data_IF_783138970764
#
_entry.id   IF_783138970764
#
_cell.length_a   1.000
_cell.length_b   1.000
_cell.length_c   1.000
_cell.angle_alpha   90.00
_cell.angle_beta   90.00
_cell.angle_gamma   90.00
#
_symmetry.space_group_name_H-M   'P 1'
#
loop_
_entity.id
_entity.type
_entity.pdbx_description
1 polymer ?
#
# COMPACT_ATOMS: atom_id res chain seq x y z
N UNK A 1 -33.97 6.83 30.86
CA UNK A 1 -34.72 6.32 29.22
C UNK A 1 -33.70 5.69 28.44
N UNK A 2 -32.76 4.30 27.97
CA UNK A 2 -32.15 4.40 26.90
C UNK A 2 -30.87 5.18 26.53
N UNK A 3 -29.43 4.46 27.67
CA UNK A 3 -28.38 4.62 26.97
C UNK A 3 -28.39 3.84 25.41
N UNK A 4 -29.03 4.04 24.32
CA UNK A 4 -27.75 3.21 23.11
C UNK A 4 -26.30 2.89 23.04
N UNK A 5 -26.09 1.73 23.19
CA UNK A 5 -25.10 1.25 23.34
C UNK A 5 -25.00 1.03 21.32
N UNK A 6 -24.06 1.25 20.99
CA UNK A 6 -23.48 1.09 20.23
C UNK A 6 -22.08 2.39 19.54
N UNK A 7 -21.29 2.48 20.44
CA UNK A 7 -19.95 3.37 19.43
C UNK A 7 -19.06 1.93 19.30
N UNK A 8 -19.23 0.65 18.49
CA UNK A 8 -18.37 -0.53 18.13
C UNK A 8 -17.47 0.14 17.14
N UNK A 9 -16.32 0.06 17.25
CA UNK A 9 -15.43 1.22 16.49
C UNK A 9 -15.49 1.18 15.47
N UNK A 10 -15.18 2.63 15.12
CA UNK A 10 -15.63 2.80 13.35
C UNK A 10 -14.00 2.42 12.73
N UNK A 11 -14.52 1.96 11.55
CA UNK A 11 -14.35 1.17 10.41
C UNK A 11 -14.01 2.47 9.20
N UNK A 12 -13.46 2.57 8.49
CA UNK A 12 -12.97 3.37 6.93
C UNK A 12 -12.46 2.23 6.15
N UNK A 13 -13.07 2.67 4.60
CA UNK A 13 -12.12 2.24 3.48
C UNK A 13 -11.42 3.68 2.43
N UNK A 14 -10.70 3.37 2.57
CA UNK A 14 -9.94 4.65 1.74
C UNK A 14 -9.42 3.92 0.55
N UNK A 15 -9.99 4.26 -0.66
CA UNK A 15 -9.24 3.63 -2.14
C UNK A 15 -8.34 4.88 -2.57
N UNK A 16 -6.71 4.04 -2.05
CA UNK A 16 -5.70 5.35 -2.91
C UNK A 16 -5.76 5.15 -3.97
N UNK A 17 -5.74 4.11 -4.99
CA UNK A 17 -5.98 4.23 -6.45
C UNK A 17 -6.88 2.93 -6.94
N UNK A 18 -7.81 3.56 -8.22
CA UNK A 18 -9.06 2.80 -9.08
C UNK A 18 -8.29 2.63 -9.87
N UNK A 19 -7.30 3.05 -10.72
CA UNK A 19 -6.34 2.60 -12.01
C UNK A 19 -6.17 1.57 -12.97
N UNK A 20 -5.65 0.92 -13.80
CA UNK A 20 -5.19 0.16 -14.27
C UNK A 20 -3.60 -0.27 -13.83
N UNK A 21 -2.61 -1.20 -14.54
CA UNK A 21 -1.58 -1.21 -14.28
C UNK A 21 -0.53 -0.12 -14.52
N UNK A 22 -1.19 0.69 -15.28
CA UNK A 22 -0.57 1.67 -15.84
C UNK A 22 -1.22 3.19 -15.05
N UNK A 23 -2.11 3.35 -14.79
CA UNK A 23 -2.89 3.95 -13.94
C UNK A 23 -3.48 5.05 -15.25
N UNK A 24 -3.52 5.87 -14.86
CA UNK A 24 -4.57 7.02 -15.62
C UNK A 24 -4.42 8.39 -15.31
N UNK A 25 -3.51 9.31 -16.42
CA UNK A 25 -3.92 9.03 -17.76
C UNK A 25 -2.75 8.00 -18.13
N UNK A 26 -3.06 7.62 -18.85
CA UNK A 26 -1.94 6.90 -20.18
C UNK A 26 -0.89 8.02 -20.87
N UNK A 27 0.54 8.25 -20.46
CA UNK A 27 1.60 8.32 -21.19
C UNK A 27 1.08 8.31 -22.63
N UNK A 28 1.43 7.55 -23.37
CA UNK A 28 0.70 7.30 -24.69
C UNK A 28 -0.26 8.20 -24.98
N UNK A 29 -1.19 8.08 -24.70
CA UNK A 29 -2.50 8.93 -24.75
C UNK A 29 -2.63 11.00 -25.02
N UNK A 30 -1.87 11.01 -24.45
CA UNK A 30 -1.43 12.44 -23.63
C UNK A 30 0.12 13.16 -24.96
N UNK A 31 1.19 12.14 -24.90
CA UNK A 31 2.57 12.06 -25.68
C UNK A 31 2.04 12.16 -27.29
N UNK A 32 1.02 11.34 -27.84
CA UNK A 32 0.77 10.97 -29.00
C UNK A 32 -0.90 10.63 -29.08
N UNK A 33 -1.54 12.15 -29.05
CA UNK A 33 -2.80 12.62 -28.86
C UNK A 33 -3.60 12.43 -30.12
N UNK A 34 -4.70 11.07 -30.36
CA UNK A 34 -5.25 10.89 -31.27
C UNK A 34 -6.25 12.17 -31.84
N UNK A 35 -6.82 11.84 -32.64
CA UNK A 35 -8.00 13.16 -33.53
C UNK A 35 -9.43 12.45 -33.58
N UNK A 36 -10.27 12.61 -32.60
CA UNK A 36 -10.05 13.22 -31.12
C UNK A 36 -9.15 12.81 -30.39
N UNK A 37 -8.70 13.58 -29.03
CA UNK A 37 -7.77 12.81 -28.46
C UNK A 37 -8.75 12.39 -27.06
N UNK A 38 -8.47 11.03 -26.63
CA UNK A 38 -8.90 10.53 -25.41
C UNK A 38 -9.43 10.74 -24.45
N UNK A 39 -11.09 11.12 -24.39
CA UNK A 39 -11.68 12.08 -23.41
C UNK A 39 -11.02 11.77 -22.41
N UNK A 40 -10.60 10.84 -21.44
CA UNK A 40 -10.43 10.05 -20.22
C UNK A 40 -9.52 10.65 -19.76
N UNK A 41 -8.17 10.29 -21.01
CA UNK A 41 -7.05 10.99 -20.07
C UNK A 41 -6.84 12.35 -20.44
N UNK A 42 -7.13 12.71 -21.48
CA UNK A 42 -6.92 14.43 -21.50
C UNK A 42 -7.74 15.19 -20.71
N UNK A 43 -9.20 14.77 -19.43
CA UNK A 43 -9.84 14.87 -18.45
C UNK A 43 -8.93 14.63 -17.42
N UNK A 44 -8.46 13.53 -17.01
CA UNK A 44 -7.52 13.47 -16.12
C UNK A 44 -6.05 14.43 -15.31
N UNK A 45 -5.92 15.38 -16.95
CA UNK A 45 -5.16 16.16 -16.49
C UNK A 45 -5.17 17.52 -16.47
N UNK A 46 -6.72 18.02 -16.34
CA UNK A 46 -7.15 19.05 -16.02
C UNK A 46 -7.28 19.09 -14.65
N UNK A 47 -7.09 20.49 -14.12
CA UNK A 47 -7.14 20.56 -12.85
C UNK A 47 -6.52 20.21 -12.20
N UNK A 48 -6.66 19.79 -10.70
CA UNK A 48 -5.80 19.71 -9.49
C UNK A 48 -5.95 18.07 -9.36
N UNK A 49 -5.39 16.71 -9.43
CA UNK A 49 -5.19 15.55 -9.14
C UNK A 49 -5.82 15.16 -8.40
N UNK A 50 -6.08 15.82 -6.73
CA UNK A 50 -6.62 15.35 -5.71
C UNK A 50 -8.37 15.46 -6.01
N UNK A 51 -8.86 16.61 -6.40
CA UNK A 51 -9.77 16.35 -6.94
C UNK A 51 -10.71 15.66 -8.03
N UNK A 52 -9.81 15.04 -9.24
CA UNK A 52 -10.20 14.61 -10.11
C UNK A 52 -10.00 13.01 -10.04
N UNK A 53 -11.37 12.59 -10.62
CA UNK A 53 -11.64 11.44 -10.56
C UNK A 53 -11.25 10.59 -11.73
N UNK A 54 -10.67 11.43 -12.78
CA UNK A 54 -9.80 10.69 -14.02
C UNK A 54 -8.53 10.61 -13.62
N UNK A 55 -7.93 10.76 -13.04
CA UNK A 55 -6.33 10.51 -12.57
C UNK A 55 -6.55 9.63 -11.73
N UNK A 56 -5.73 8.51 -11.59
CA UNK A 56 -5.87 7.34 -10.82
C UNK A 56 -4.75 6.76 -10.96
N UNK A 57 -4.34 6.67 -9.80
CA UNK A 57 -2.97 5.72 -9.17
C UNK A 57 -3.53 4.00 -9.84
N UNK A 58 -2.17 3.45 -9.79
CA UNK A 58 -2.34 2.01 -9.40
C UNK A 58 -3.52 1.60 -8.47
N UNK A 59 -4.44 0.12 -8.70
CA UNK A 59 -5.08 -0.06 -7.84
C UNK A 59 -4.61 -0.26 -6.40
N UNK A 60 -5.12 0.52 -4.94
CA UNK A 60 -4.46 0.14 -3.73
C UNK A 60 -6.00 0.84 -2.89
N UNK A 61 -5.97 -0.31 -1.43
CA UNK A 61 -6.76 0.05 -0.88
C UNK A 61 -6.26 0.38 0.45
N UNK A 62 -6.83 1.31 1.28
CA UNK A 62 -6.48 1.34 3.31
C UNK A 62 -7.35 1.23 3.91
N UNK A 63 -7.33 0.25 5.06
CA UNK A 63 -8.59 0.11 5.39
C UNK A 63 -7.60 0.81 7.07
N UNK A 64 -8.92 1.51 7.78
CA UNK A 64 -8.68 2.03 8.98
C UNK A 64 -9.45 1.72 9.61
N UNK A 65 -8.78 1.31 10.89
CA UNK A 65 -10.31 0.80 12.13
C UNK A 65 -9.38 1.42 13.71
N UNK A 66 -10.30 0.67 14.40
CA UNK A 66 -10.16 1.14 15.86
C UNK A 66 -10.23 0.10 16.44
N UNK A 67 -9.29 -0.36 17.28
CA UNK A 67 -9.19 -2.05 17.90
C UNK A 67 -9.99 -1.51 19.19
N UNK A 68 -10.30 -3.01 20.26
CA UNK A 68 -10.93 -3.17 21.47
C UNK A 68 -10.25 -2.06 22.68
N UNK A 69 -8.96 -1.67 22.32
CA UNK A 69 -8.15 -0.82 22.65
C UNK A 69 -8.13 0.62 22.75
N UNK A 70 -9.24 1.22 21.74
CA UNK A 70 -9.17 2.44 21.30
C UNK A 70 -8.52 2.65 20.04
N UNK A 71 -7.13 2.20 20.19
CA UNK A 71 -5.85 1.97 18.81
C UNK A 71 -6.46 2.41 17.57
N UNK A 72 -5.94 3.45 16.83
CA UNK A 72 -6.49 3.36 15.61
C UNK A 72 -5.30 2.61 14.63
N UNK A 73 -5.78 2.03 13.90
CA UNK A 73 -4.80 0.92 12.96
C UNK A 73 -5.28 0.59 11.34
N UNK A 74 -4.21 0.84 10.65
CA UNK A 74 -4.40 0.75 9.48
C UNK A 74 -3.15 -0.12 8.93
N UNK A 75 -3.96 -0.60 7.91
CA UNK A 75 -3.65 -1.95 6.67
C UNK A 75 -3.77 -1.49 5.22
N UNK A 76 -2.24 -1.50 4.43
CA UNK A 76 -2.87 -1.05 3.21
C UNK A 76 -2.59 -2.30 2.28
N UNK A 77 -3.41 -2.03 1.21
CA UNK A 77 -3.04 -3.34 0.24
C UNK A 77 -2.76 -3.05 -1.01
N UNK A 78 -1.96 -3.55 -1.50
CA UNK A 78 -0.72 -3.24 -2.49
C UNK A 78 -0.41 -1.90 -2.49
N UNK A 79 1.09 -2.23 -2.99
CA UNK A 79 2.20 -0.85 -2.80
C UNK A 79 2.67 -0.88 -4.23
N UNK A 80 1.79 0.03 -5.10
CA UNK A 80 2.47 -0.05 -6.46
C UNK A 80 3.42 1.29 -6.88
N UNK A 81 3.47 1.19 -8.40
CA UNK A 81 4.52 2.48 -8.76
C UNK A 81 3.91 3.85 -8.12
N UNK A 82 2.94 4.08 -7.71
CA UNK A 82 2.29 5.21 -7.60
C UNK A 82 2.11 5.44 -6.04
N UNK A 83 2.68 4.94 -4.97
CA UNK A 83 2.29 4.78 -3.80
C UNK A 83 2.77 5.91 -2.99
N UNK A 84 4.22 5.90 -3.42
CA UNK A 84 4.77 7.87 -3.30
C UNK A 84 3.45 8.82 -3.37
N UNK A 85 2.92 9.26 -4.70
CA UNK A 85 1.94 10.15 -5.00
C UNK A 85 0.55 9.72 -4.19
N UNK A 86 0.13 8.63 -3.90
CA UNK A 86 -0.77 8.07 -2.51
C UNK A 86 -0.98 8.75 -2.02
N UNK A 87 0.48 8.18 -1.19
CA UNK A 87 0.86 9.08 0.38
C UNK A 87 0.49 10.75 0.28
N UNK A 88 1.17 11.37 -0.58
CA UNK A 88 1.03 12.81 -1.14
C UNK A 88 -0.57 13.33 -1.09
N UNK A 89 -1.31 12.51 -1.65
CA UNK A 89 -2.77 12.60 -1.89
C UNK A 89 -3.77 12.26 -1.03
N UNK A 90 -3.41 10.71 -0.15
CA UNK A 90 -4.20 10.51 0.27
C UNK A 90 -3.69 10.31 2.00
N UNK A 91 -2.70 9.97 2.41
CA UNK A 91 -2.16 10.33 3.79
C UNK A 91 -2.76 11.34 4.52
N UNK A 92 -1.69 12.76 3.57
CA UNK A 92 -2.07 14.00 3.58
C UNK A 92 -3.18 14.35 3.75
N UNK A 93 -3.89 14.18 3.47
CA UNK A 93 -5.42 14.31 3.69
C UNK A 93 -6.52 14.00 4.33
N UNK A 94 -6.22 12.60 4.33
CA UNK A 94 -6.81 11.88 6.11
C UNK A 94 -5.91 11.56 7.51
N UNK A 95 -4.95 12.34 7.35
CA UNK A 95 -3.89 12.96 8.27
C UNK A 95 -3.60 11.00 9.19
N UNK A 96 -2.74 10.25 7.71
CA UNK A 96 -2.89 8.63 8.14
C UNK A 96 -1.05 8.87 8.34
N UNK A 97 -0.56 8.86 9.40
CA UNK A 97 0.67 8.85 9.84
C UNK A 97 1.65 7.84 9.98
N UNK A 98 1.13 6.62 9.54
CA UNK A 98 1.86 5.65 9.36
C UNK A 98 1.29 4.44 8.75
N UNK A 99 1.46 3.00 8.96
CA UNK A 99 1.06 1.58 8.16
C UNK A 99 1.26 0.44 9.40
N UNK A 100 0.63 -0.19 10.18
CA UNK A 100 0.68 -1.41 11.12
C UNK A 100 1.19 -2.50 9.87
N UNK A 101 0.43 -2.55 9.24
CA UNK A 101 0.84 -3.90 8.01
C UNK A 101 0.41 -3.14 6.82
N UNK A 102 1.33 -4.02 5.64
CA UNK A 102 0.74 -4.16 4.09
C UNK A 102 0.60 -5.31 4.12
N UNK A 103 -0.52 -5.85 3.23
CA UNK A 103 -0.87 -7.16 2.45
C UNK A 103 -0.37 -6.78 0.90
N UNK A 104 0.44 -7.80 0.05
CA UNK A 104 0.63 -8.01 -1.21
C UNK A 104 -0.36 -9.12 -1.93
N UNK A 105 -1.42 -8.24 -2.86
CA UNK A 105 -2.25 -9.64 -3.59
C UNK A 105 -1.14 -10.10 -4.91
N UNK A 106 -0.56 -10.17 -5.34
CA UNK A 106 0.34 -10.72 -6.25
C UNK A 106 1.62 -9.63 -6.47
N UNK A 107 2.26 -10.42 -7.23
CA UNK A 107 3.74 -9.56 -7.79
C UNK A 107 3.94 -8.78 -9.25
N UNK A 108 3.18 -8.53 -9.47
CA UNK A 108 3.22 -7.08 -10.53
C UNK A 108 3.71 -5.95 -10.18
N UNK A 109 4.14 -5.31 -11.21
CA UNK A 109 4.76 -3.88 -10.83
C UNK A 109 3.44 -3.12 -10.30
N UNK A 110 2.42 -3.21 -10.81
CA UNK A 110 1.56 -2.32 -10.13
C UNK A 110 0.86 -2.40 -8.64
N UNK A 111 1.28 -3.47 -8.27
CA UNK A 111 1.69 -4.30 -6.95
C UNK A 111 2.48 -4.11 -6.01
N UNK A 112 3.55 -3.78 -6.42
CA UNK A 112 4.80 -4.28 -5.45
C UNK A 112 6.02 -3.00 -5.77
N UNK A 113 5.67 -2.45 -7.34
CA UNK A 113 6.66 -1.30 -6.87
C UNK A 113 7.06 -0.56 -6.66
N UNK A 114 6.35 -0.03 -5.78
CA UNK A 114 6.44 0.96 -4.38
C UNK A 114 7.11 0.86 -3.40
N UNK A 115 7.73 -0.59 -3.27
CA UNK A 115 7.91 -1.12 -1.93
C UNK A 115 9.41 -0.44 -1.02
N UNK A 116 10.25 0.05 -2.11
CA UNK A 116 11.42 0.93 -1.68
C UNK A 116 10.77 1.99 -0.92
N UNK A 117 9.12 2.79 -1.50
CA UNK A 117 9.07 4.58 -0.85
C UNK A 117 8.59 4.09 0.66
N UNK A 118 8.11 2.58 0.86
CA UNK A 118 7.75 2.45 2.54
C UNK A 118 8.68 2.74 3.69
N UNK A 119 9.70 2.99 3.36
CA UNK A 119 11.09 3.30 4.42
C UNK A 119 10.24 5.04 4.77
N UNK A 120 9.56 6.05 3.71
CA UNK A 120 8.86 7.74 4.10
C UNK A 120 8.14 7.42 5.41
N UNK A 121 6.84 6.15 5.54
CA UNK A 121 6.32 5.91 6.26
C UNK A 121 6.07 5.21 7.34
N UNK A 122 6.99 4.17 7.72
CA UNK A 122 7.22 3.38 8.88
C UNK A 122 7.52 4.28 10.03
N UNK A 123 6.95 3.37 11.16
CA UNK A 123 7.60 4.22 12.63
C UNK A 123 8.85 4.23 13.10
N UNK A 124 9.12 4.99 13.91
CA UNK A 124 10.71 5.02 13.84
C UNK A 124 10.19 5.25 15.18
N UNK A 125 11.18 4.31 16.86
CA UNK A 125 11.26 4.46 17.78
C UNK A 125 11.70 5.54 18.62
N UNK A 126 11.97 5.57 19.96
CA UNK A 126 12.21 6.85 20.77
C UNK A 126 13.92 6.52 20.15
N UNK A 127 14.85 6.05 19.42
CA UNK A 127 16.28 5.90 19.36
C UNK A 127 16.35 6.22 17.82
N UNK A 128 15.09 7.00 16.71
CA UNK A 128 15.05 7.37 15.39
C UNK A 128 15.89 5.81 14.69
N UNK A 129 15.16 4.64 15.25
CA UNK A 129 15.44 3.40 14.23
C UNK A 129 13.98 3.17 13.59
N UNK A 130 14.04 2.60 12.62
CA UNK A 130 13.10 2.06 11.72
C UNK A 130 12.33 0.87 12.64
N UNK A 131 11.15 0.44 13.01
CA UNK A 131 10.81 -0.72 13.09
C UNK A 131 10.20 -1.05 12.13
N UNK A 132 10.67 -2.83 11.88
CA UNK A 132 10.63 -3.76 10.70
C UNK A 132 8.91 -3.72 11.02
N UNK A 133 8.33 -2.94 9.44
CA UNK A 133 6.59 -3.71 9.25
C UNK A 133 6.25 -4.75 8.35
N UNK A 134 5.40 -5.60 9.11
CA UNK A 134 5.07 -6.72 8.44
C UNK A 134 4.12 -6.58 6.73
N UNK A 135 5.06 -7.32 6.39
CA UNK A 135 4.37 -7.49 4.70
C UNK A 135 3.74 -8.73 4.52
N UNK A 136 2.64 -8.94 4.27
CA UNK A 136 1.96 -10.35 4.05
C UNK A 136 1.44 -10.89 2.52
N UNK A 137 2.30 -11.68 2.19
CA UNK A 137 2.34 -12.14 0.79
C UNK A 137 2.77 -13.76 0.16
N UNK A 138 1.89 -14.59 -0.52
CA UNK A 138 2.34 -15.41 -0.71
C UNK A 138 3.65 -15.88 -0.85
N UNK A 139 3.87 -16.97 -1.18
CA UNK A 139 4.91 -18.01 -0.86
C UNK A 139 5.57 -17.37 -2.71
N UNK A 140 4.85 -17.46 -3.67
CA UNK A 140 4.92 -17.21 -4.87
C UNK A 140 5.40 -15.06 -5.04
N UNK A 141 5.14 -14.96 -4.52
CA UNK A 141 4.95 -13.33 -4.61
C UNK A 141 5.74 -12.99 -3.65
N UNK A 142 6.20 -13.99 -3.04
CA UNK A 142 8.10 -13.51 -2.09
C UNK A 142 9.20 -14.03 -2.97
N UNK A 143 8.95 -15.23 -4.04
CA UNK A 143 10.25 -15.57 -5.04
C UNK A 143 10.33 -14.33 -5.61
N UNK A 144 9.36 -13.77 -6.02
CA UNK A 144 9.35 -12.72 -6.96
C UNK A 144 9.51 -11.22 -6.50
N UNK A 145 9.60 -11.06 -5.56
CA UNK A 145 9.91 -9.68 -4.61
C UNK A 145 11.39 -10.21 -4.29
N UNK A 146 11.96 -11.63 -3.88
CA UNK A 146 13.29 -12.09 -3.66
C UNK A 146 14.24 -11.13 -4.58
N UNK A 147 13.77 -11.43 -5.92
CA UNK A 147 14.07 -11.19 -7.11
C UNK A 147 14.27 -9.68 -7.33
N UNK A 148 13.52 -9.34 -7.24
CA UNK A 148 13.20 -7.80 -8.01
C UNK A 148 13.83 -6.73 -6.65
N UNK A 149 13.42 -6.96 -6.01
CA UNK A 149 14.08 -6.15 -4.81
C UNK A 149 14.91 -6.82 -3.30
N UNK A 150 15.90 -7.85 -4.24
CA UNK A 150 16.64 -8.19 -3.25
C UNK A 150 16.99 -7.79 -1.84
N UNK A 151 17.64 -6.71 -2.29
CA UNK A 151 18.20 -5.58 -1.38
C UNK A 151 16.95 -5.20 0.13
N UNK A 152 15.97 -5.52 -0.34
CA UNK A 152 14.82 -5.31 0.95
C UNK A 152 14.53 -6.86 1.43
N UNK A 153 15.12 -7.68 0.96
CA UNK A 153 15.16 -8.80 1.48
C UNK A 153 16.48 -9.46 2.63
N UNK A 154 17.64 -9.06 2.04
CA UNK A 154 18.71 -9.80 2.86
C UNK A 154 19.28 -8.59 3.57
N UNK A 155 18.71 -9.34 4.56
CA UNK A 155 19.13 -9.12 6.26
C UNK A 155 20.41 -8.54 6.09
N UNK A 156 21.43 -9.65 5.64
CA UNK A 156 22.82 -9.76 6.41
C UNK A 156 24.18 -8.84 5.26
N UNK A 157 24.38 -8.10 5.53
CA UNK A 157 25.40 -7.57 5.27
C UNK A 157 26.42 -8.10 4.77
N UNK A 158 26.79 -7.99 3.88
CA UNK A 158 28.23 -8.87 3.40
C UNK A 158 29.23 -8.02 4.33
N UNK A 159 30.75 -8.41 4.66
CA UNK A 159 31.40 -8.42 5.62
C UNK A 159 32.25 -7.09 4.15
N UNK A 160 32.41 -5.72 4.76
CA UNK A 160 32.61 -4.48 4.07
C UNK A 160 31.32 -4.25 3.13
N UNK A 161 30.00 -3.90 3.86
CA UNK A 161 28.98 -3.40 2.93
C UNK A 161 28.44 -2.31 4.06
N UNK A 162 28.41 -1.23 3.68
CA UNK A 162 27.80 -0.11 4.38
C UNK A 162 26.05 -0.56 4.98
N UNK A 163 26.05 -0.03 6.35
CA UNK A 163 24.48 -0.31 6.58
C UNK A 163 23.37 0.79 5.41
N UNK A 164 23.13 -0.15 4.48
CA UNK A 164 21.81 0.36 4.00
C UNK A 164 20.25 0.71 4.67
N UNK A 165 20.37 2.00 4.40
CA UNK A 165 19.42 2.78 4.72
C UNK A 165 18.23 2.55 3.88
N UNK A 166 17.58 1.09 4.13
CA UNK A 166 16.78 1.01 3.40
C UNK A 166 15.41 0.52 4.27
N UNK A 167 14.05 0.28 3.58
CA UNK A 167 12.86 0.04 4.32
C UNK A 167 12.86 -1.76 5.19
N UNK A 168 12.72 -1.58 6.30
CA UNK A 168 13.02 -2.07 6.87
C UNK A 168 11.55 -3.52 6.89
N UNK A 169 11.52 -4.69 6.58
CA UNK A 169 10.30 -5.48 6.15
C UNK A 169 10.47 -6.47 6.65
N UNK A 170 9.15 -6.99 7.60
CA UNK A 170 9.07 -7.86 8.11
C UNK A 170 7.85 -9.63 7.49
N UNK A 171 8.71 -9.81 6.07
CA UNK A 171 7.90 -10.45 5.24
C UNK A 171 7.23 -11.72 5.99
N UNK A 172 5.82 -11.74 5.80
CA UNK A 172 5.24 -12.83 6.63
C UNK A 172 4.59 -13.44 5.18
N UNK A 173 4.45 -15.23 4.82
CA UNK A 173 4.21 -15.86 3.90
C UNK A 173 3.01 -16.11 4.85
N UNK A 174 2.18 -16.07 3.69
CA UNK A 174 0.12 -16.82 3.37
C UNK A 174 0.11 -17.38 2.51
N UNK A 175 -1.35 -18.08 2.86
CA UNK A 175 -1.81 -19.54 2.55
C UNK A 175 -2.62 -18.78 1.36
N UNK A 176 -2.83 -18.91 0.01
CA UNK A 176 -3.68 -18.73 -0.65
C UNK A 176 -4.84 -20.04 -0.98
N UNK A 177 -4.71 -21.04 0.20
CA UNK A 177 -5.92 -21.96 -0.13
C UNK A 177 -7.28 -21.54 0.62
N UNK A 178 -7.98 -21.94 -0.03
CA UNK A 178 -9.84 -21.17 0.91
C UNK A 178 -10.08 -22.26 2.05
N UNK A 179 -10.58 -20.96 2.97
CA UNK A 179 -10.40 -21.73 3.87
C UNK A 179 -9.37 -21.35 5.21
N UNK A 180 -7.99 -20.83 4.35
CA UNK A 180 -7.11 -20.34 5.12
C UNK A 180 -7.61 -18.67 5.52
N UNK A 181 -7.10 -18.42 7.06
CA UNK A 181 -6.97 -17.15 7.70
C UNK A 181 -5.55 -16.30 7.72
N UNK A 182 -5.37 -15.36 7.48
CA UNK A 182 -4.29 -14.72 8.45
C UNK A 182 -4.42 -13.37 9.45
N UNK A 183 -3.67 -13.06 10.11
CA UNK A 183 -4.02 -12.00 11.46
C UNK A 183 -3.10 -11.02 10.84
N UNK A 184 -3.49 -9.71 10.88
CA UNK A 184 -2.93 -8.33 10.44
C UNK A 184 -3.54 -7.51 11.45
N UNK A 185 -2.75 -6.94 11.90
CA UNK A 185 -2.72 -5.81 12.57
C UNK A 185 -4.35 -6.26 13.68
N UNK A 186 -4.50 -7.47 14.14
CA UNK A 186 -5.83 -7.47 14.72
C UNK A 186 -6.85 -8.07 13.97
N UNK A 187 -6.84 -7.45 12.91
CA UNK A 187 -7.91 -8.13 11.76
C UNK A 187 -7.77 -9.60 11.14
N UNK A 188 -8.76 -10.45 11.57
CA UNK A 188 -8.25 -11.46 10.54
C UNK A 188 -8.99 -11.40 8.93
N UNK A 189 -8.23 -11.72 7.90
CA UNK A 189 -8.20 -12.17 6.52
C UNK A 189 -7.97 -13.22 6.06
N UNK A 190 -9.46 -13.19 5.15
CA UNK A 190 -9.16 -14.56 4.45
C UNK A 190 -8.92 -14.48 3.06
N UNK A 191 -7.97 -14.78 2.33
CA UNK A 191 -7.94 -15.17 0.83
C UNK A 191 -8.61 -15.59 0.21
N UNK A 192 -8.83 -15.13 -1.01
CA UNK A 192 -9.90 -16.10 -1.79
C UNK A 192 -9.41 -16.13 -2.96
N UNK A 193 -8.65 -17.64 -3.46
CA UNK A 193 -7.63 -18.19 -4.56
C UNK A 193 -8.24 -17.78 -5.99
#
# INVERSE_FOLDING_TARGET
MESNGLNKGRSEIIILGSGCSSGVPSARCLLMPEDPPCYVCHNAIVGSAESNPNYRCNTSLLIKFEDDSGQVNYIQIDVGKNFREQVLRWFTRYRIPYVNAFILTHEHADAIFGLDDIRGIQPVNEFNLIEPTPVYLTQESMESVAQKFSYLVQKTLKEGQEIRRVAQLDWRIISNKLGASFEAAGLIFSPLP
#
